data_IF_691967822415
#
_entry.id   IF_691967822415
#
_cell.length_a   1.000
_cell.length_b   1.000
_cell.length_c   1.000
_cell.angle_alpha   90.00
_cell.angle_beta   90.00
_cell.angle_gamma   90.00
#
_symmetry.space_group_name_H-M   'P 1'
#
loop_
_entity.id
_entity.type
_entity.pdbx_description
1 polymer ?
#
# COMPACT_ATOMS: atom_id res chain seq x y z
N UNK A 1 15.76 27.13 8.39
CA UNK A 1 15.67 26.60 6.61
C UNK A 1 14.29 25.40 6.62
N UNK A 2 14.16 26.33 5.37
CA UNK A 2 13.19 25.30 4.38
C UNK A 2 13.75 24.00 4.02
N UNK A 3 13.51 22.87 4.33
CA UNK A 3 13.41 21.35 3.51
C UNK A 3 12.47 21.71 2.01
N UNK A 4 13.39 22.18 0.86
CA UNK A 4 12.75 21.04 -0.10
C UNK A 4 12.64 19.95 -0.65
N UNK A 5 11.41 19.36 -0.37
CA UNK A 5 11.84 17.85 -0.68
C UNK A 5 10.61 17.71 -1.93
N UNK A 6 11.62 17.95 -3.45
CA UNK A 6 10.71 17.37 -4.81
C UNK A 6 11.04 16.02 -4.59
N UNK A 7 9.53 15.43 -4.54
CA UNK A 7 9.36 14.12 -4.60
C UNK A 7 8.44 14.23 -6.66
N UNK A 8 9.20 13.06 -7.14
CA UNK A 8 9.05 12.33 -8.58
C UNK A 8 7.30 12.11 -8.27
N UNK A 9 6.40 12.94 -9.44
CA UNK A 9 5.32 12.62 -9.15
C UNK A 9 4.92 10.88 -9.08
N UNK A 10 5.97 10.45 -9.96
CA UNK A 10 5.42 9.26 -10.23
C UNK A 10 5.62 8.21 -9.12
N UNK A 11 6.77 8.70 -7.78
CA UNK A 11 7.15 8.02 -6.74
C UNK A 11 5.62 8.36 -5.85
N UNK A 12 5.49 9.84 -5.54
CA UNK A 12 3.89 10.06 -5.33
C UNK A 12 2.74 8.90 -5.81
N UNK A 13 2.70 9.15 -7.11
CA UNK A 13 1.71 8.48 -7.18
C UNK A 13 1.11 6.57 -7.16
N UNK A 14 2.50 6.29 -7.13
CA UNK A 14 3.35 4.83 -6.47
C UNK A 14 2.59 4.49 -4.80
N UNK A 15 2.95 5.86 -4.26
CA UNK A 15 2.97 5.50 -2.89
C UNK A 15 1.51 6.12 -2.38
N UNK A 16 0.36 6.57 -2.89
CA UNK A 16 -0.83 6.93 -2.92
C UNK A 16 -1.90 5.48 -3.24
N UNK A 17 -0.94 5.27 -4.46
CA UNK A 17 -1.56 3.42 -4.49
C UNK A 17 -1.65 2.58 -3.63
N UNK A 18 -0.58 2.33 -2.93
CA UNK A 18 0.07 1.70 -2.03
C UNK A 18 -0.59 1.96 -0.73
N UNK A 19 -0.99 3.02 -0.17
CA UNK A 19 -1.36 3.61 1.31
C UNK A 19 -2.97 3.12 1.14
N UNK A 20 -3.76 3.46 0.10
CA UNK A 20 -5.48 3.06 -0.60
C UNK A 20 -5.43 1.63 -0.27
N UNK A 21 -4.65 0.68 -1.03
CA UNK A 21 -4.62 -0.64 -0.64
C UNK A 21 -4.01 -1.13 0.57
N UNK A 22 -3.55 -0.50 1.55
CA UNK A 22 -3.59 -0.38 2.95
C UNK A 22 -4.67 -0.54 3.73
N UNK A 23 -4.88 0.66 2.54
CA UNK A 23 -6.49 1.09 3.51
C UNK A 23 -8.03 0.12 3.46
N UNK A 24 -7.82 0.04 2.48
CA UNK A 24 -8.73 -0.78 1.90
C UNK A 24 -8.83 -2.60 2.76
N UNK A 25 -7.88 -2.97 2.17
CA UNK A 25 -7.28 -4.48 2.70
C UNK A 25 -7.49 -4.62 4.45
N UNK A 26 -7.27 -3.43 5.53
CA UNK A 26 -7.00 -3.18 7.02
C UNK A 26 -8.70 -2.50 7.48
N UNK A 27 -9.26 -1.55 6.68
CA UNK A 27 -9.84 -1.09 7.01
C UNK A 27 -8.91 0.09 8.09
N UNK A 28 -8.23 0.90 7.42
CA UNK A 28 -7.02 1.63 8.10
C UNK A 28 -7.78 3.11 9.46
N UNK A 29 -6.79 2.42 10.17
CA UNK A 29 -7.35 3.31 11.36
C UNK A 29 -6.32 3.35 12.13
N UNK A 30 -5.89 4.36 13.01
CA UNK A 30 -4.48 4.89 13.65
C UNK A 30 -4.21 2.83 14.49
N UNK A 31 -4.66 2.48 14.98
CA UNK A 31 -4.39 1.32 15.78
C UNK A 31 -3.82 0.19 14.70
N UNK A 32 -4.08 -0.01 13.68
CA UNK A 32 -3.88 -1.41 12.60
C UNK A 32 -2.77 -0.81 11.89
N UNK A 33 -2.74 0.41 11.41
CA UNK A 33 -1.34 1.29 10.87
C UNK A 33 -0.51 1.26 11.92
N UNK A 34 -0.37 1.43 12.86
CA UNK A 34 0.46 0.81 13.66
C UNK A 34 0.94 -0.41 13.94
N UNK A 35 0.02 -1.61 13.44
CA UNK A 35 0.56 -2.85 13.97
C UNK A 35 1.06 -3.37 12.30
N UNK A 36 1.12 -2.66 11.24
CA UNK A 36 2.03 -2.84 9.70
C UNK A 36 3.22 -2.66 10.20
N UNK A 37 3.55 -1.25 10.57
CA UNK A 37 4.55 -0.67 10.97
C UNK A 37 5.57 -1.85 12.04
N UNK A 38 4.70 -1.99 12.88
CA UNK A 38 5.69 -3.07 13.72
C UNK A 38 5.59 -4.82 13.67
N UNK A 39 5.38 -5.06 12.54
CA UNK A 39 5.28 -6.31 12.00
C UNK A 39 4.00 -7.29 12.56
N UNK A 40 3.26 -6.60 13.36
CA UNK A 40 2.10 -7.14 14.39
C UNK A 40 0.96 -7.49 12.79
N UNK A 41 0.59 -7.14 12.15
CA UNK A 41 -0.44 -6.95 10.73
C UNK A 41 -1.22 -8.42 10.77
N UNK A 42 -2.39 -8.50 10.95
CA UNK A 42 -2.88 -9.92 11.23
C UNK A 42 -2.86 -10.53 9.98
N UNK A 43 -2.40 -11.86 9.92
CA UNK A 43 -2.63 -12.82 8.66
C UNK A 43 -3.37 -12.42 7.38
N UNK A 44 -3.98 -11.96 6.02
CA UNK A 44 -4.81 -11.53 5.79
C UNK A 44 -4.75 -12.73 4.42
N UNK A 45 -5.89 -13.45 4.23
CA UNK A 45 -6.20 -13.93 3.26
C UNK A 45 -4.97 -13.78 1.50
N UNK A 46 -4.14 -13.97 1.36
CA UNK A 46 -3.04 -13.77 0.53
C UNK A 46 -4.20 -13.67 -1.10
N UNK A 47 -5.53 -14.33 -1.23
CA UNK A 47 -5.98 -13.82 -2.17
C UNK A 47 -6.84 -12.13 -2.46
N UNK A 48 -7.67 -12.30 -0.96
CA UNK A 48 -7.93 -10.61 -1.10
C UNK A 48 -6.96 -10.06 -1.11
N UNK A 49 -5.83 -10.17 -0.67
CA UNK A 49 -4.74 -9.12 -0.48
C UNK A 49 -4.43 -8.94 -2.22
N UNK A 50 -4.14 -10.08 -2.86
CA UNK A 50 -3.94 -10.12 -4.29
C UNK A 50 -4.76 -9.04 -5.16
N UNK A 51 -6.51 -9.72 -4.90
CA UNK A 51 -7.36 -8.74 -5.41
C UNK A 51 -7.60 -7.30 -5.28
N UNK A 52 -7.03 -6.63 -4.29
CA UNK A 52 -6.86 -5.31 -3.83
C UNK A 52 -5.83 -4.78 -4.49
N UNK A 53 -4.21 -5.64 -4.47
CA UNK A 53 -3.14 -5.05 -4.98
C UNK A 53 -3.25 -4.58 -6.69
N UNK A 54 -4.45 -5.82 -7.46
CA UNK A 54 -4.25 -5.46 -8.69
C UNK A 54 -5.35 -4.69 -8.80
N UNK A 55 -6.16 -4.20 -8.01
CA UNK A 55 -7.51 -3.19 -7.71
C UNK A 55 -6.44 -1.82 -7.94
N UNK A 56 -5.64 -1.26 -7.51
CA UNK A 56 -4.75 -0.26 -7.31
C UNK A 56 -3.66 -0.21 -8.16
N UNK A 57 -3.57 -1.68 -9.08
CA UNK A 57 -2.37 -1.11 -9.71
C UNK A 57 -0.92 -1.25 -9.35
N UNK A 58 -0.87 -2.69 -8.64
CA UNK A 58 0.60 -2.47 -7.76
C UNK A 58 1.47 -3.80 -8.50
N UNK A 59 0.36 -4.45 -8.81
CA UNK A 59 0.75 -5.97 -9.05
C UNK A 59 -0.48 -6.42 -10.52
N UNK A 60 0.08 -7.20 -11.46
CA UNK A 60 -0.51 -7.56 -12.93
C UNK A 60 -1.26 -9.10 -11.97
N UNK A 61 -1.93 -9.58 -13.19
CA UNK A 61 -2.45 -10.74 -13.07
C UNK A 61 -1.53 -12.25 -13.19
N UNK A 62 -0.71 -11.95 -12.80
CA UNK A 62 0.52 -13.19 -12.59
C UNK A 62 1.04 -12.87 -11.27
N UNK A 63 0.57 -11.14 -10.54
CA UNK A 63 1.57 -10.98 -9.18
C UNK A 63 2.48 -10.33 -9.43
N UNK A 64 3.06 -10.07 -10.25
CA UNK A 64 4.01 -9.23 -10.38
C UNK A 64 4.16 -7.46 -10.53
N UNK A 65 5.14 -7.17 -9.64
CA UNK A 65 4.94 -5.47 -9.67
C UNK A 65 4.34 -4.83 -11.26
N UNK A 66 4.16 -4.09 -11.29
CA UNK A 66 3.47 -3.04 -12.28
C UNK A 66 4.47 -1.53 -12.80
N UNK A 67 5.71 -1.57 -11.58
CA UNK A 67 6.35 -0.28 -11.44
C UNK A 67 8.18 -0.57 -11.69
#
# INVERSE_FOLDING_TARGET
MKVDITISENLLALHCRALCAHAECLGLNSANFYCIVKNYAPCYSDEIFSQVLMKWGLIDEKGEPTF
#
